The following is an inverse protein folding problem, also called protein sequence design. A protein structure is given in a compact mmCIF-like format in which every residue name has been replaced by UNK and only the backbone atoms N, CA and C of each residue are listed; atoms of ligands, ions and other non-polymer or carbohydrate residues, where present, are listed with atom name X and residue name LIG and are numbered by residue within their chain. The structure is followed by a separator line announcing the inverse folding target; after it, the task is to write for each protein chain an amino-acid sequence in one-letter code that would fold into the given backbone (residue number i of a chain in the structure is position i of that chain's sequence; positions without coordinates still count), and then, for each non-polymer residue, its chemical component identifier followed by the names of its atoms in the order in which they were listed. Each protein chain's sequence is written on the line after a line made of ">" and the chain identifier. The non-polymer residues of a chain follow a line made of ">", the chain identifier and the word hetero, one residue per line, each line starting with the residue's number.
data_IF_236593396463
#
_entry.id   IF_236593396463
#
_cell.length_a   1.000
_cell.length_b   1.000
_cell.length_c   1.000
_cell.angle_alpha   90.00
_cell.angle_beta   90.00
_cell.angle_gamma   90.00
#
_symmetry.space_group_name_H-M   'P 1'
#
loop_
_entity.id
_entity.type
_entity.pdbx_description
1 polymer ?
#
# COMPACT_ATOMS: atom_id res chain seq x y z
N UNK A 1 -17.41 4.89 10.18
CA UNK A 1 -16.37 5.79 10.23
C UNK A 1 -15.24 5.39 9.30
N UNK A 2 -15.22 5.51 8.00
CA UNK A 2 -14.12 5.09 7.28
C UNK A 2 -13.05 5.47 7.92
N UNK A 3 -11.95 4.40 7.66
CA UNK A 3 -10.61 4.97 8.93
C UNK A 3 -9.81 5.99 7.59
N UNK A 4 -9.52 7.15 7.65
CA UNK A 4 -9.03 8.06 6.83
C UNK A 4 -7.92 7.61 6.54
N UNK A 5 -7.14 7.01 7.33
CA UNK A 5 -5.00 6.78 7.35
C UNK A 5 -5.08 4.99 7.41
N UNK A 6 -6.06 4.67 6.89
CA UNK A 6 -5.73 2.97 6.92
C UNK A 6 -4.58 2.16 5.92
N UNK A 7 -4.38 2.94 4.70
CA UNK A 7 -3.38 3.03 4.11
C UNK A 7 -1.97 3.30 4.97
N UNK A 8 -1.98 4.39 5.59
CA UNK A 8 -0.24 4.54 6.30
C UNK A 8 -0.26 3.69 7.32
N UNK A 9 -1.00 3.02 8.06
CA UNK A 9 -0.92 2.26 9.37
C UNK A 9 -0.81 1.01 8.75
N UNK A 10 -1.42 0.23 7.83
CA UNK A 10 -1.43 -0.97 7.28
C UNK A 10 0.33 -0.91 6.60
N UNK A 11 1.08 0.31 5.95
CA UNK A 11 2.27 0.28 5.55
C UNK A 11 3.09 0.32 6.67
N UNK A 12 3.32 0.81 7.16
CA UNK A 12 3.80 0.94 9.09
C UNK A 12 3.80 -0.14 9.47
N UNK A 13 2.89 -1.13 9.86
CA UNK A 13 2.60 -1.93 10.49
C UNK A 13 3.46 -3.47 9.38
N UNK A 14 3.13 -3.82 8.23
CA UNK A 14 3.97 -4.50 7.34
C UNK A 14 5.75 -4.03 7.10
N UNK A 15 5.89 -2.81 7.50
CA UNK A 15 7.60 -2.37 7.33
C UNK A 15 7.79 -3.07 8.95
N UNK A 16 7.32 -2.53 9.63
CA UNK A 16 7.87 -2.83 11.12
C UNK A 16 7.78 -4.46 11.29
N UNK A 17 7.06 -5.21 10.76
CA UNK A 17 7.15 -6.87 10.60
C UNK A 17 8.14 -7.53 9.98
N UNK A 18 8.66 -6.56 8.87
CA UNK A 18 9.71 -6.82 8.27
C UNK A 18 9.21 -7.80 6.86
N UNK A 19 7.89 -7.49 6.45
CA UNK A 19 7.18 -8.65 5.43
C UNK A 19 7.48 -8.13 4.26
N UNK A 20 7.78 -8.64 3.26
CA UNK A 20 8.02 -8.51 2.13
C UNK A 20 6.73 -9.07 1.13
N UNK A 21 5.94 -8.32 0.91
CA UNK A 21 4.35 -8.55 0.28
C UNK A 21 4.16 -7.76 -1.34
N UNK A 22 4.17 -8.33 -1.92
CA UNK A 22 2.88 -7.72 -3.33
C UNK A 22 1.70 -7.50 -3.15
N UNK A 23 1.60 -6.44 -3.18
CA UNK A 23 0.67 -5.70 -2.95
C UNK A 23 -0.44 -5.82 -4.01
N UNK A 24 -1.75 -6.01 -3.81
CA UNK A 24 -3.04 -5.99 -5.11
C UNK A 24 -4.18 -5.70 -4.19
N UNK A 25 -4.33 -4.52 -4.79
CA UNK A 25 -5.38 -3.46 -4.05
C UNK A 25 -6.73 -3.54 -5.02
N UNK A 26 -7.93 -4.15 -4.52
CA UNK A 26 -9.22 -3.85 -5.50
C UNK A 26 -10.05 -2.98 -4.67
N UNK A 27 -10.40 -1.68 -5.68
CA UNK A 27 -10.69 -0.55 -4.65
C UNK A 27 -11.66 0.11 -5.43
N UNK A 28 -13.16 0.74 -5.39
CA UNK A 28 -13.51 1.26 -6.20
C UNK A 28 -12.92 2.65 -6.34
N UNK A 29 -12.66 3.42 -7.25
CA UNK A 29 -11.97 4.77 -7.92
C UNK A 29 -12.79 5.83 -7.10
N UNK A 30 -13.81 5.95 -6.67
CA UNK A 30 -14.34 7.11 -5.45
C UNK A 30 -13.81 6.38 -3.94
N UNK A 31 -13.42 5.39 -3.72
CA UNK A 31 -13.25 4.90 -2.27
C UNK A 31 -11.41 4.90 -2.42
N UNK A 32 -10.47 5.01 -3.29
CA UNK A 32 -9.62 5.03 -3.45
C UNK A 32 -8.95 5.85 -2.95
N UNK A 33 -8.21 6.49 -1.86
CA UNK A 33 -7.43 7.72 -1.56
C UNK A 33 -5.97 8.18 -2.13
N UNK A 34 -6.36 9.45 -2.68
CA UNK A 34 -5.04 9.53 -2.80
C UNK A 34 -3.08 9.14 -2.68
N UNK A 35 -3.54 9.45 -1.32
CA UNK A 35 -2.25 9.02 -0.52
C UNK A 35 -2.24 7.27 -0.28
N UNK A 36 -2.94 6.42 -0.56
CA UNK A 36 -3.24 5.29 -0.41
C UNK A 36 -2.00 4.26 -1.46
N UNK A 37 -1.80 4.90 -2.46
CA UNK A 37 -1.28 4.08 -3.89
C UNK A 37 0.56 4.62 -3.09
N UNK A 38 0.95 5.67 -2.45
CA UNK A 38 2.30 6.49 -2.20
C UNK A 38 2.50 5.41 -0.43
N UNK A 39 1.54 5.35 0.08
CA UNK A 39 1.84 4.72 1.49
C UNK A 39 2.06 3.46 1.38
N UNK A 40 1.46 2.82 0.52
CA UNK A 40 1.46 0.75 0.12
C UNK A 40 2.78 0.97 -1.15
N UNK A 41 3.16 1.74 -1.58
CA UNK A 41 4.10 1.54 -2.62
C UNK A 41 5.69 1.52 -1.09
N UNK A 42 5.68 2.49 -0.93
CA UNK A 42 6.76 2.89 0.33
C UNK A 42 6.98 1.75 1.52
N UNK A 43 5.91 0.95 1.77
CA UNK A 43 5.97 -0.31 2.37
C UNK A 43 6.55 -1.08 2.34
N UNK A 44 6.48 -1.80 0.43
CA UNK A 44 7.31 -2.47 -0.25
C UNK A 44 8.36 -2.01 -0.54
N UNK A 45 9.81 -2.63 -0.71
CA UNK A 45 10.73 -2.78 -1.75
C UNK A 45 10.02 -2.33 -3.22
N UNK A 46 9.78 -1.05 -3.68
CA UNK A 46 9.18 -1.24 -4.82
C UNK A 46 10.44 -1.38 -6.16
N UNK A 47 10.64 -3.14 -6.34
CA UNK A 47 11.70 -2.75 -7.39
C UNK A 47 10.72 -2.82 -8.31
N UNK A 48 10.33 -2.11 -9.37
CA UNK A 48 9.98 -1.75 -10.83
C UNK A 48 11.08 -3.03 -11.42
N UNK A 49 9.96 -4.39 -11.68
CA UNK A 49 10.39 -5.61 -12.29
C UNK A 49 9.62 -5.37 -13.61
N UNK A 50 10.40 -4.83 -14.86
CA UNK A 50 10.10 -4.79 -15.67
C UNK A 50 9.52 -6.09 -16.23
N UNK A 51 8.27 -6.48 -16.72
CA UNK A 51 7.73 -7.34 -17.26
C UNK A 51 8.80 -7.83 -18.71
N UNK A 52 9.12 -8.86 -18.29
CA UNK A 52 9.79 -9.58 -19.84
C UNK A 52 8.98 -11.26 -20.17
#
# INVERSE_FOLDING_TARGET
>A
MPKRRWAEQLAEQVQCAGINVIWRCESRVDSAKPNAVAALAAADKWQFAPLE
#
